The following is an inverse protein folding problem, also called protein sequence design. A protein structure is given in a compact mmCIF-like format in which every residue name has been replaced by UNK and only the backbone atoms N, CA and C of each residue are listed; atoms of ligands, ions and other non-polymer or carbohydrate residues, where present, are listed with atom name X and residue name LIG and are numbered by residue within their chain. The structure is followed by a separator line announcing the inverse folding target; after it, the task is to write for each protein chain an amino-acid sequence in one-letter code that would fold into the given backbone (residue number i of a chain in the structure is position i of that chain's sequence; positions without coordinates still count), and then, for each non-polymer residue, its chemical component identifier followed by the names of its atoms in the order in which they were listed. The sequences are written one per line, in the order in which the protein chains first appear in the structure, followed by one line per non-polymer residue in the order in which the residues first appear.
data_IF_531528112034
#
_entry.id   IF_531528112034
#
_cell.length_a   1.000
_cell.length_b   1.000
_cell.length_c   1.000
_cell.angle_alpha   90.00
_cell.angle_beta   90.00
_cell.angle_gamma   90.00
#
_symmetry.space_group_name_H-M   'P 1'
#
loop_
_entity.id
_entity.type
_entity.pdbx_description
1 polymer ?
#
# COMPACT_ATOMS: atom_id res chain seq x y z
N UNK A 1 18.62 -33.20 53.98
CA UNK A 1 19.65 -32.45 53.14
C UNK A 1 18.21 -30.92 52.63
N UNK A 2 19.44 -30.09 52.81
CA UNK A 2 18.26 -28.55 52.82
C UNK A 2 18.09 -27.92 51.24
N UNK A 3 17.16 -27.59 51.00
CA UNK A 3 17.42 -27.13 49.63
C UNK A 3 17.06 -25.62 50.33
N UNK A 4 18.13 -24.68 49.61
CA UNK A 4 17.95 -23.17 49.41
C UNK A 4 17.72 -23.09 48.02
N UNK A 5 16.87 -21.37 48.97
CA UNK A 5 16.52 -20.81 47.58
C UNK A 5 17.64 -20.35 46.87
N UNK A 6 17.38 -19.83 45.70
CA UNK A 6 18.37 -18.74 44.55
C UNK A 6 17.01 -18.28 44.03
N UNK A 7 16.95 -16.93 44.12
CA UNK A 7 16.21 -16.16 43.55
C UNK A 7 17.27 -16.04 42.36
N UNK A 8 16.57 -15.76 41.13
CA UNK A 8 17.15 -15.08 40.02
C UNK A 8 16.71 -13.87 39.67
N UNK A 9 17.72 -13.20 39.56
CA UNK A 9 17.27 -11.52 39.46
C UNK A 9 17.88 -11.39 37.58
N UNK A 10 16.73 -10.74 37.32
CA UNK A 10 16.80 -10.30 35.87
C UNK A 10 17.79 -8.89 35.92
N UNK A 11 18.80 -9.27 35.16
CA UNK A 11 19.63 -8.52 34.65
C UNK A 11 19.37 -7.77 33.16
N UNK A 12 18.72 -6.66 33.41
CA UNK A 12 18.32 -5.84 32.01
C UNK A 12 19.73 -5.02 31.96
N UNK A 13 20.63 -5.74 30.71
CA UNK A 13 21.45 -4.75 30.28
C UNK A 13 20.83 -3.76 29.15
N UNK A 14 20.52 -2.64 29.59
CA UNK A 14 20.36 -1.46 28.66
C UNK A 14 21.44 -1.16 27.63
N UNK A 15 21.51 -2.40 26.91
CA UNK A 15 22.19 -1.82 25.14
C UNK A 15 21.20 -1.02 24.27
N UNK A 16 21.07 0.66 24.61
CA UNK A 16 20.96 1.10 23.49
C UNK A 16 22.04 2.05 22.95
N UNK A 17 23.06 1.08 22.10
CA UNK A 17 23.33 1.93 21.27
C UNK A 17 22.83 1.56 19.73
N UNK A 18 21.82 2.04 19.87
CA UNK A 18 21.07 2.40 18.46
C UNK A 18 21.78 3.63 17.43
N UNK A 19 21.99 3.14 16.26
CA UNK A 19 22.50 4.66 15.51
C UNK A 19 21.71 5.54 15.49
N UNK A 20 22.84 7.32 15.43
CA UNK A 20 21.77 8.14 15.16
C UNK A 20 20.77 8.89 13.60
N UNK A 21 20.85 8.08 12.76
CA UNK A 21 20.50 7.74 11.69
C UNK A 21 18.78 7.10 11.43
N UNK A 22 18.54 5.94 12.00
CA UNK A 22 17.34 5.57 12.12
C UNK A 22 16.27 6.33 12.93
N UNK A 23 16.11 7.69 13.09
CA UNK A 23 15.36 8.73 13.38
C UNK A 23 13.62 8.37 12.08
N UNK A 24 13.19 6.91 12.65
CA UNK A 24 11.55 6.85 12.01
C UNK A 24 10.67 8.27 12.37
N UNK A 25 10.44 9.19 11.17
CA UNK A 25 9.66 9.95 11.53
C UNK A 25 8.23 10.05 12.17
N UNK A 26 7.88 8.84 12.52
CA UNK A 26 6.51 8.44 13.12
C UNK A 26 6.84 7.32 14.37
N UNK A 27 8.17 7.69 14.69
CA UNK A 27 8.67 7.08 16.16
C UNK A 27 7.82 7.58 17.09
N UNK A 28 7.02 6.65 18.14
CA UNK A 28 6.62 7.09 19.86
C UNK A 28 7.28 8.23 20.33
N UNK A 29 9.09 8.04 20.35
CA UNK A 29 9.63 9.30 20.65
C UNK A 29 10.03 10.60 19.74
N UNK A 30 9.60 10.60 18.52
CA UNK A 30 9.49 11.67 17.89
C UNK A 30 7.67 12.41 18.13
N UNK A 31 7.25 11.50 18.62
CA UNK A 31 5.93 12.04 18.69
C UNK A 31 5.98 13.30 19.91
N UNK A 32 6.28 12.07 21.28
CA UNK A 32 6.78 12.84 22.36
C UNK A 32 7.59 13.99 22.35
N UNK A 33 8.74 14.07 21.73
CA UNK A 33 9.32 15.40 21.04
C UNK A 33 8.72 16.27 20.85
N UNK A 34 7.40 16.21 19.88
CA UNK A 34 6.55 17.30 19.40
C UNK A 34 5.91 17.67 20.33
N UNK A 35 5.10 17.00 21.39
CA UNK A 35 3.92 17.07 22.12
C UNK A 35 4.98 17.73 23.30
N UNK A 36 6.10 17.74 23.45
CA UNK A 36 6.95 18.64 24.51
C UNK A 36 7.52 20.13 24.07
N UNK A 37 6.69 20.37 23.09
CA UNK A 37 7.44 21.78 21.92
C UNK A 37 6.36 22.91 22.79
N UNK A 38 6.75 23.30 23.38
CA UNK A 38 5.97 24.73 23.91
C UNK A 38 5.94 25.93 23.03
N UNK A 39 4.60 26.47 22.57
CA UNK A 39 5.02 26.98 21.11
C UNK A 39 5.54 29.07 21.62
N UNK A 40 6.19 29.19 23.04
CA UNK A 40 7.10 30.25 23.26
C UNK A 40 8.55 29.82 23.00
N UNK A 41 9.02 29.65 21.75
CA UNK A 41 10.24 29.90 21.33
C UNK A 41 10.55 30.21 19.75
N UNK A 42 9.35 31.46 19.56
CA UNK A 42 9.77 32.15 18.62
C UNK A 42 10.95 33.27 18.88
N UNK A 43 11.99 33.02 18.10
CA UNK A 43 12.80 34.06 18.30
C UNK A 43 14.12 33.61 18.91
N UNK A 44 15.05 33.12 17.34
CA UNK A 44 16.24 33.09 16.51
C UNK A 44 16.57 31.81 16.21
N UNK A 45 16.00 31.76 14.79
CA UNK A 45 16.29 30.91 13.47
C UNK A 45 16.37 31.94 12.42
N UNK A 46 16.15 32.82 12.76
CA UNK A 46 16.51 33.70 10.86
C UNK A 46 17.98 32.82 10.59
N UNK A 47 18.04 32.28 9.81
CA UNK A 47 18.42 31.29 8.44
C UNK A 47 18.15 30.07 7.84
N UNK A 48 17.41 30.05 7.49
CA UNK A 48 17.38 29.29 5.90
C UNK A 48 15.89 29.30 5.40
N UNK A 49 15.34 30.38 5.56
CA UNK A 49 14.33 30.62 4.14
C UNK A 49 14.50 30.66 2.91
N UNK A 50 15.20 30.20 1.94
CA UNK A 50 16.05 30.15 0.68
C UNK A 50 16.11 28.79 -0.07
N UNK A 51 14.86 28.16 -0.55
CA UNK A 51 14.82 27.90 -1.34
C UNK A 51 13.57 26.93 -1.70
N UNK A 52 12.45 27.81 -1.81
CA UNK A 52 11.39 28.21 -2.68
C UNK A 52 11.05 29.86 -3.86
N UNK A 53 12.09 29.31 -4.63
CA UNK A 53 12.42 30.04 -5.83
C UNK A 53 11.66 29.59 -7.08
N UNK A 54 10.24 30.31 -7.45
CA UNK A 54 10.19 30.97 -8.36
C UNK A 54 10.03 29.75 -9.46
N UNK A 55 9.01 28.25 -10.04
CA UNK A 55 9.14 27.86 -11.16
C UNK A 55 8.19 28.92 -12.16
N UNK A 56 8.63 29.87 -12.45
CA UNK A 56 7.98 30.26 -13.48
C UNK A 56 7.63 29.26 -14.55
N UNK A 57 6.44 28.39 -14.59
CA UNK A 57 6.37 27.78 -15.76
C UNK A 57 6.13 28.15 -16.80
N UNK A 58 7.76 27.84 -18.11
CA UNK A 58 7.61 28.16 -19.54
C UNK A 58 6.39 27.54 -20.44
N UNK A 59 5.35 28.19 -20.85
CA UNK A 59 4.17 27.36 -21.51
C UNK A 59 4.17 26.86 -22.82
N UNK A 60 5.54 26.47 -23.56
CA UNK A 60 5.82 25.91 -24.54
C UNK A 60 5.81 24.39 -24.44
N UNK A 61 6.09 23.32 -23.09
CA UNK A 61 5.90 22.31 -22.84
C UNK A 61 4.97 21.62 -22.98
N UNK A 62 3.96 22.43 -23.18
CA UNK A 62 2.35 21.66 -22.98
C UNK A 62 2.12 20.96 -24.58
N UNK A 63 3.09 20.83 -25.35
CA UNK A 63 2.43 20.33 -26.65
C UNK A 63 2.65 19.04 -27.05
N UNK A 64 3.11 18.07 -26.15
CA UNK A 64 3.49 16.77 -26.01
C UNK A 64 3.14 15.61 -25.41
N UNK A 65 1.65 16.04 -24.29
CA UNK A 65 1.45 14.92 -23.41
C UNK A 65 -0.37 15.02 -24.04
N UNK A 66 -0.75 15.39 -24.64
CA UNK A 66 -2.30 15.48 -24.85
C UNK A 66 -2.50 15.12 -26.74
N UNK A 67 -2.00 14.63 -27.37
CA UNK A 67 -2.20 14.11 -28.61
C UNK A 67 -3.47 12.98 -28.85
N UNK A 68 -4.71 13.32 -29.08
CA UNK A 68 -5.52 12.68 -29.44
C UNK A 68 -5.26 11.47 -30.78
N UNK A 69 -5.90 9.92 -30.74
CA UNK A 69 -5.53 9.27 -31.38
C UNK A 69 -6.58 9.69 -32.62
N UNK A 70 -6.17 10.27 -34.11
CA UNK A 70 -6.65 9.98 -35.37
C UNK A 70 -6.54 8.70 -36.22
N UNK A 71 -7.65 8.56 -36.05
CA UNK A 71 -7.99 7.34 -36.90
C UNK A 71 -6.81 7.62 -38.81
N UNK A 72 -6.06 6.25 -38.11
CA UNK A 72 -5.22 6.02 -39.64
C UNK A 72 -5.41 4.44 -40.03
N UNK A 73 -6.12 4.13 -40.89
CA UNK A 73 -6.02 3.17 -41.17
C UNK A 73 -5.84 1.37 -40.92
N UNK A 74 -6.59 0.77 -40.60
CA UNK A 74 -6.37 -0.47 -39.48
C UNK A 74 -6.60 -1.45 -40.71
N UNK A 75 -5.19 -1.22 -41.90
CA UNK A 75 -5.17 -2.64 -43.14
C UNK A 75 -4.35 -2.68 -43.09
N UNK A 76 -3.12 -2.49 -42.14
CA UNK A 76 -1.57 -2.50 -42.89
C UNK A 76 -1.28 -3.98 -41.35
N UNK A 77 -1.19 -3.74 -40.15
CA UNK A 77 -1.20 -4.79 -39.28
C UNK A 77 -2.21 -6.26 -39.17
N UNK A 78 -2.75 -6.44 -40.22
CA UNK A 78 -3.45 -7.74 -40.52
C UNK A 78 -2.31 -9.13 -41.54
N UNK A 79 -0.99 -8.67 -41.74
CA UNK A 79 -0.70 -8.94 -42.77
C UNK A 79 0.75 -9.99 -42.37
N UNK A 80 1.38 -9.75 -41.36
CA UNK A 80 2.42 -10.40 -40.72
C UNK A 80 2.47 -10.94 -39.41
N UNK A 81 1.03 -11.74 -39.77
CA UNK A 81 0.99 -13.30 -38.62
C UNK A 81 0.19 -14.24 -39.59
N UNK A 82 1.80 -14.33 -40.44
CA UNK A 82 1.57 -15.90 -41.31
C UNK A 82 3.09 -16.64 -41.35
N UNK A 83 4.26 -17.22 -40.19
CA UNK A 83 4.65 -18.28 -39.99
C UNK A 83 5.03 -18.18 -38.42
N UNK A 84 4.63 -19.06 -37.60
CA UNK A 84 5.10 -20.28 -37.86
C UNK A 84 5.79 -20.93 -36.32
N UNK A 85 4.94 -22.05 -36.01
CA UNK A 85 5.10 -22.47 -34.87
C UNK A 85 6.68 -22.61 -34.20
N UNK A 86 7.21 -22.80 -33.12
CA UNK A 86 6.82 -23.75 -32.08
C UNK A 86 7.28 -22.56 -30.71
N UNK A 87 6.47 -23.43 -29.36
CA UNK A 87 6.24 -23.17 -28.17
C UNK A 87 7.92 -22.87 -27.71
N UNK A 88 8.29 -22.22 -27.30
CA UNK A 88 8.40 -22.87 -25.27
C UNK A 88 7.91 -21.41 -24.38
N UNK A 89 7.12 -21.53 -23.69
CA UNK A 89 6.39 -20.80 -22.60
C UNK A 89 7.46 -21.56 -21.67
N UNK A 90 8.62 -20.69 -20.96
CA UNK A 90 8.94 -20.70 -19.78
C UNK A 90 8.07 -20.85 -18.43
N UNK A 91 7.62 -21.52 -18.35
CA UNK A 91 7.03 -21.35 -17.00
C UNK A 91 7.51 -21.46 -15.88
N UNK A 92 7.49 -20.30 -15.29
CA UNK A 92 8.15 -20.13 -14.40
C UNK A 92 7.70 -21.11 -12.95
N UNK A 93 8.40 -22.01 -12.82
CA UNK A 93 8.69 -23.29 -11.89
C UNK A 93 9.82 -22.49 -11.06
N UNK A 94 9.27 -22.17 -9.89
CA UNK A 94 9.93 -22.44 -8.31
C UNK A 94 11.67 -22.82 -7.97
N UNK A 95 12.00 -22.20 -6.94
CA UNK A 95 12.84 -22.40 -6.35
C UNK A 95 13.34 -20.77 -5.84
N UNK A 96 13.80 -20.55 -4.62
CA UNK A 96 13.95 -21.00 -3.20
C UNK A 96 13.02 -20.12 -1.98
N UNK A 97 12.14 -20.66 -1.44
CA UNK A 97 12.16 -20.80 0.35
C UNK A 97 12.20 -19.29 0.74
N UNK A 98 11.81 -19.47 1.45
CA UNK A 98 11.01 -18.60 2.89
C UNK A 98 9.54 -19.42 2.83
N UNK A 99 9.51 -20.33 3.90
CA UNK A 99 8.77 -21.06 4.74
C UNK A 99 8.36 -20.10 6.03
N UNK A 100 7.26 -19.31 5.89
CA UNK A 100 6.77 -18.65 7.29
C UNK A 100 5.02 -19.05 7.16
N UNK A 101 4.53 -19.89 8.02
CA UNK A 101 3.52 -20.08 8.73
C UNK A 101 2.33 -19.01 8.28
N UNK A 102 0.92 -19.85 7.42
CA UNK A 102 -0.25 -19.83 8.47
C UNK A 102 -1.42 -18.87 7.72
N UNK A 103 -2.53 -19.93 7.41
CA UNK A 103 -3.36 -19.58 7.24
C UNK A 103 -4.24 -18.31 6.46
N UNK A 104 -4.75 -18.91 4.88
CA UNK A 104 -5.37 -18.54 4.27
C UNK A 104 -6.89 -18.97 4.92
N UNK A 105 -7.52 -17.83 5.44
CA UNK A 105 -8.62 -17.56 6.45
C UNK A 105 -9.87 -16.81 5.09
N UNK A 106 -10.41 -17.06 4.35
CA UNK A 106 -11.04 -16.79 3.68
C UNK A 106 -12.53 -16.21 4.70
N UNK A 107 -12.41 -15.27 5.07
CA UNK A 107 -13.66 -14.70 5.86
C UNK A 107 -14.90 -14.29 4.74
N UNK A 108 -15.47 -14.80 4.03
CA UNK A 108 -16.50 -14.26 3.30
C UNK A 108 -17.80 -13.97 4.22
N UNK A 109 -17.36 -12.37 4.37
CA UNK A 109 -18.62 -11.76 5.03
C UNK A 109 -19.64 -11.67 4.57
N UNK A 110 -21.07 -12.87 4.56
CA UNK A 110 -22.25 -12.32 3.85
C UNK A 110 -23.13 -12.04 5.17
N UNK A 111 -23.49 -11.12 4.79
CA UNK A 111 -24.56 -10.05 6.07
C UNK A 111 -25.63 -10.05 5.03
N UNK A 112 -26.69 -10.88 5.66
CA UNK A 112 -28.31 -10.70 5.49
C UNK A 112 -28.85 -9.37 6.03
N UNK A 113 -29.77 -8.85 5.71
CA UNK A 113 -30.31 -7.42 6.59
C UNK A 113 -31.90 -8.26 7.10
N UNK A 114 -31.85 -8.61 8.31
CA UNK A 114 -33.46 -8.44 9.06
C UNK A 114 -34.30 -7.29 8.71
N UNK A 115 -35.65 -7.69 8.22
CA UNK A 115 -36.55 -7.08 8.25
C UNK A 115 -37.43 -6.64 8.98
N UNK A 116 -37.53 -5.17 10.05
CA UNK A 116 -38.74 -5.77 10.75
C UNK A 116 -39.97 -5.64 10.54
N UNK A 117 -40.97 -6.58 10.93
CA UNK A 117 -42.78 -6.27 10.64
C UNK A 117 -42.72 -6.94 12.41
N UNK A 118 -44.00 -5.86 13.06
CA UNK A 118 -44.55 -6.25 14.33
C UNK A 118 -45.90 -6.54 14.24
N UNK A 119 -46.59 -6.77 15.37
CA UNK A 119 -47.99 -7.39 15.81
C UNK A 119 -47.50 -8.06 17.42
N UNK A 120 -48.28 -7.69 18.29
CA UNK A 120 -49.30 -7.59 18.44
C UNK A 120 -50.03 -8.84 19.26
N UNK A 121 -49.99 -9.16 20.38
CA UNK A 121 -50.70 -10.34 20.82
C UNK A 121 -50.88 -10.33 22.69
N UNK A 122 -52.11 -9.96 23.30
CA UNK A 122 -52.76 -9.91 24.68
C UNK A 122 -52.74 -11.67 24.86
N UNK A 123 -52.97 -11.33 27.05
CA UNK A 123 -53.24 -12.97 27.69
C UNK A 123 -52.24 -13.85 28.31
N UNK A 124 -52.11 -13.65 29.44
CA UNK A 124 -53.70 -13.47 30.24
C UNK A 124 -53.16 -14.87 31.56
N UNK A 125 -52.85 -14.50 33.05
CA UNK A 125 -53.06 -14.96 33.78
C UNK A 125 -51.98 -16.09 34.12
N UNK A 126 -51.81 -16.77 34.95
CA UNK A 126 -52.14 -16.79 36.56
C UNK A 126 -50.90 -17.28 37.83
N UNK A 127 -51.02 -16.76 38.65
CA UNK A 127 -51.31 -17.37 40.53
C UNK A 127 -50.35 -18.93 40.78
N UNK A 128 -49.76 -18.50 41.99
CA UNK A 128 -49.08 -19.00 42.71
C UNK A 128 -47.57 -18.46 43.62
N UNK A 129 -48.36 -17.91 44.77
CA UNK A 129 -47.80 -18.68 46.14
C UNK A 129 -46.75 -19.04 46.13
N UNK A 130 -45.69 -19.22 47.61
CA UNK A 130 -45.66 -18.81 48.64
C UNK A 130 -44.44 -19.38 49.21
N UNK A 131 -44.10 -18.86 50.60
CA UNK A 131 -43.07 -19.23 51.82
C UNK A 131 -41.92 -18.74 51.68
N UNK A 132 -41.13 -18.11 52.12
CA UNK A 132 -41.37 -18.50 54.00
C UNK A 132 -40.07 -18.28 54.57
N UNK A 133 -40.06 -17.31 55.48
CA UNK A 133 -39.50 -17.14 56.28
C UNK A 133 -37.17 -17.43 56.68
N UNK A 134 -36.77 -16.38 57.22
CA UNK A 134 -35.82 -16.98 58.04
C UNK A 134 -34.31 -16.96 57.69
N UNK A 135 -33.11 -15.95 58.28
CA UNK A 135 -31.91 -16.26 58.64
C UNK A 135 -31.11 -15.04 58.95
N UNK A 136 -31.24 -15.28 60.68
CA UNK A 136 -30.14 -14.24 61.44
C UNK A 136 -28.88 -14.59 61.06
N UNK A 137 -27.45 -13.74 60.19
CA UNK A 137 -26.38 -13.98 60.08
C UNK A 137 -25.84 -12.83 61.01
N UNK A 138 -25.16 -13.38 61.82
CA UNK A 138 -23.96 -11.98 62.46
C UNK A 138 -22.15 -12.47 62.08
N UNK A 139 -21.98 -11.30 61.70
CA UNK A 139 -20.19 -12.02 62.04
C UNK A 139 -19.40 -10.71 60.95
N UNK A 140 -18.38 -9.91 61.79
CA UNK A 140 -16.97 -9.40 61.38
C UNK A 140 -17.07 -7.96 60.59
N UNK A 141 -16.11 -6.88 60.79
CA UNK A 141 -15.42 -6.95 61.78
C UNK A 141 -14.07 -5.71 61.04
N UNK A 142 -14.10 -4.95 61.62
CA UNK A 142 -13.02 -4.21 61.49
C UNK A 142 -13.13 -2.60 61.07
N UNK A 143 -12.74 -1.77 62.44
CA UNK A 143 -11.89 -0.91 63.21
C UNK A 143 -11.56 0.05 62.29
N UNK A 144 -11.26 1.02 62.62
CA UNK A 144 -10.54 2.17 62.62
C UNK A 144 -10.42 3.46 62.75
N UNK A 145 -10.11 4.32 63.78
CA UNK A 145 -9.61 5.89 63.71
C UNK A 145 -11.31 7.10 63.93
N UNK A 146 -10.83 7.67 65.44
CA UNK A 146 -10.25 8.24 65.80
C UNK A 146 -11.14 9.45 66.21
N UNK A 147 -9.94 10.16 67.85
CA UNK A 147 -10.38 11.95 67.86
C UNK A 147 -11.62 11.37 69.16
N UNK A 148 -11.67 11.47 70.74
CA UNK A 148 -11.19 12.93 71.12
C UNK A 148 -12.07 13.89 71.15
N UNK A 149 -12.36 13.63 72.84
CA UNK A 149 -12.76 14.88 73.16
C UNK A 149 -14.59 15.20 73.49
N UNK A 150 -15.31 15.44 74.44
CA UNK A 150 -15.70 16.12 75.34
C UNK A 150 -15.98 15.70 76.72
N UNK A 151 -15.52 16.26 77.41
CA UNK A 151 -15.35 16.38 79.21
C UNK A 151 -16.74 17.57 79.70
N UNK A 152 -18.12 17.53 80.04
CA UNK A 152 -18.71 18.01 80.57
C UNK A 152 -19.87 17.56 81.67
N UNK A 153 -19.15 17.30 82.70
CA UNK A 153 -19.88 17.26 84.42
C UNK A 153 -20.94 18.48 84.37
N UNK A 154 -22.51 17.98 84.27
CA UNK A 154 -23.32 19.51 85.49
C UNK A 154 -24.34 17.98 85.76
N UNK A 155 -24.03 18.11 86.77
CA UNK A 155 -24.93 17.44 88.60
C UNK A 155 -25.85 18.70 87.98
N UNK A 156 -27.23 17.73 88.00
CA UNK A 156 -28.44 18.42 88.28
C UNK A 156 -29.51 17.16 88.74
N UNK A 157 -29.58 17.46 89.93
CA UNK A 157 -30.17 16.64 90.60
C UNK A 157 -31.71 17.36 91.14
N UNK A 158 -32.91 17.15 90.61
CA UNK A 158 -34.14 17.89 90.69
C UNK A 158 -35.10 16.93 91.03
N UNK A 159 -35.02 16.83 92.97
CA UNK A 159 -36.38 15.98 93.23
C UNK A 159 -37.64 16.46 92.97
N UNK A 160 -38.61 15.14 93.35
CA UNK A 160 -40.09 15.62 92.90
C UNK A 160 -40.44 17.18 94.23
N UNK A 161 -41.06 18.17 93.38
CA UNK A 161 -41.89 18.90 94.17
C UNK A 161 -43.36 19.08 93.47
N UNK A 162 -44.53 18.57 93.91
CA UNK A 162 -45.66 18.44 94.28
C UNK A 162 -46.03 19.77 93.73
N UNK A 163 -46.97 20.25 92.49
CA UNK A 163 -48.42 21.04 92.65
C UNK A 163 -48.28 22.57 93.00
N UNK A 164 -48.58 23.30 92.26
CA UNK A 164 -49.21 24.23 92.27
C UNK A 164 -48.34 25.94 92.04
N UNK A 165 -47.91 26.29 90.66
CA UNK A 165 -48.89 27.33 90.07
C UNK A 165 -49.03 27.20 88.86
N UNK A 166 -48.21 25.96 88.22
CA UNK A 166 -48.29 25.72 86.29
C UNK A 166 -49.38 25.68 85.57
N UNK A 167 -50.39 26.09 86.10
CA UNK A 167 -51.70 25.21 85.43
C UNK A 167 -52.21 25.95 84.27
N UNK A 168 -52.02 27.73 84.06
CA UNK A 168 -52.56 28.27 83.18
C UNK A 168 -51.69 28.96 81.91
N UNK A 169 -49.97 28.00 81.79
CA UNK A 169 -49.72 28.17 80.66
C UNK A 169 -49.70 26.55 80.10
N UNK A 170 -49.99 25.47 80.68
CA UNK A 170 -50.18 24.07 79.90
C UNK A 170 -51.21 23.64 79.62
N UNK A 171 -52.45 24.82 79.51
CA UNK A 171 -53.50 24.55 78.88
C UNK A 171 -53.57 24.48 77.38
N UNK A 172 -52.33 25.83 76.78
CA UNK A 172 -52.08 26.24 75.01
C UNK A 172 -51.24 25.02 74.65
N UNK A 173 -50.08 25.23 75.50
CA UNK A 173 -48.61 24.50 75.45
C UNK A 173 -49.12 22.61 74.84
N UNK A 174 -50.00 21.62 75.29
CA UNK A 174 -50.63 20.49 75.13
C UNK A 174 -51.27 20.18 73.75
N UNK A 175 -52.04 21.18 73.24
CA UNK A 175 -52.75 20.78 71.33
C UNK A 175 -51.54 21.53 70.94
N UNK A 176 -50.36 22.42 71.24
CA UNK A 176 -49.38 22.59 70.32
C UNK A 176 -48.89 21.56 69.98
N UNK A 177 -48.05 21.12 70.91
CA UNK A 177 -47.24 20.10 70.78
C UNK A 177 -47.77 18.58 70.13
N UNK A 178 -49.11 18.90 70.21
CA UNK A 178 -50.25 17.90 69.43
C UNK A 178 -50.39 17.81 68.32
N UNK A 179 -49.99 19.33 67.58
CA UNK A 179 -50.04 19.59 66.22
C UNK A 179 -49.08 19.55 65.64
N UNK A 180 -47.82 19.88 66.45
CA UNK A 180 -46.55 19.72 66.09
C UNK A 180 -45.51 18.65 65.90
N UNK A 181 -46.45 17.44 66.66
CA UNK A 181 -46.24 15.87 66.37
C UNK A 181 -46.91 15.24 64.64
N UNK A 182 -47.96 16.20 65.01
CA UNK A 182 -48.95 15.38 63.75
C UNK A 182 -47.98 16.13 62.30
N UNK A 183 -47.37 17.30 62.95
CA UNK A 183 -46.69 17.72 61.50
C UNK A 183 -45.51 17.12 61.36
N UNK A 184 -44.65 16.85 62.42
CA UNK A 184 -43.32 16.20 63.07
C UNK A 184 -43.96 14.41 61.54
N UNK A 185 -44.51 14.09 62.20
CA UNK A 185 -45.29 12.44 61.46
C UNK A 185 -45.38 12.77 59.80
N UNK A 186 -46.24 13.84 59.90
CA UNK A 186 -46.19 14.45 58.12
C UNK A 186 -45.12 14.46 57.42
N UNK A 187 -44.13 15.26 58.00
CA UNK A 187 -42.86 15.33 57.47
C UNK A 187 -41.62 14.29 57.39
N UNK A 188 -41.84 13.27 58.89
CA UNK A 188 -41.08 12.42 58.17
C UNK A 188 -41.93 11.22 57.54
N UNK A 189 -42.92 10.84 57.11
CA UNK A 189 -43.73 10.48 56.13
C UNK A 189 -43.19 10.82 54.32
N UNK A 190 -43.72 12.01 54.63
CA UNK A 190 -42.98 12.84 52.84
C UNK A 190 -41.32 12.62 52.61
N UNK A 191 -40.49 12.49 53.66
CA UNK A 191 -39.02 12.68 53.89
C UNK A 191 -38.86 10.49 53.67
N UNK A 192 -39.23 10.04 54.07
CA UNK A 192 -39.75 8.76 53.89
C UNK A 192 -39.87 8.50 52.56
N UNK A 193 -41.25 8.70 51.77
CA UNK A 193 -41.29 8.68 50.62
C UNK A 193 -40.38 9.26 49.78
N UNK A 194 -40.04 10.40 49.80
CA UNK A 194 -38.63 10.86 48.58
C UNK A 194 -37.32 9.98 48.96
N UNK A 195 -37.30 9.53 49.88
CA UNK A 195 -35.83 8.84 50.34
C UNK A 195 -35.81 7.63 49.37
N UNK A 196 -36.99 6.66 49.60
CA UNK A 196 -37.67 5.65 48.96
C UNK A 196 -37.33 5.79 47.40
N UNK A 197 -37.85 7.16 46.84
CA UNK A 197 -38.00 7.89 45.65
C UNK A 197 -36.67 7.99 45.02
N UNK A 198 -35.42 8.58 45.68
CA UNK A 198 -34.30 8.43 45.52
C UNK A 198 -33.33 7.17 45.41
N UNK A 199 -34.01 6.31 46.52
CA UNK A 199 -33.17 4.99 46.46
C UNK A 199 -33.32 4.46 45.03
N UNK A 200 -34.63 4.68 44.57
CA UNK A 200 -35.35 3.76 43.44
C UNK A 200 -34.47 4.30 41.95
N UNK A 201 -34.41 5.53 41.83
CA UNK A 201 -33.78 6.58 41.43
C UNK A 201 -32.15 6.09 40.74
N UNK A 202 -31.79 6.48 42.43
CA UNK A 202 -30.08 5.44 42.66
C UNK A 202 -30.16 3.69 42.38
N UNK A 203 -30.81 3.06 42.26
CA UNK A 203 -30.80 1.80 41.75
C UNK A 203 -31.02 1.79 39.83
N UNK A 204 -31.78 2.67 39.51
CA UNK A 204 -32.18 2.52 37.95
C UNK A 204 -30.74 3.57 37.12
N UNK A 205 -30.22 4.26 37.71
CA UNK A 205 -29.11 4.83 37.30
C UNK A 205 -28.04 4.00 37.41
N UNK A 206 -27.89 3.34 38.42
CA UNK A 206 -26.99 2.29 38.68
C UNK A 206 -26.71 1.03 37.83
N UNK A 207 -28.06 0.45 37.53
CA UNK A 207 -28.25 -0.20 36.64
C UNK A 207 -28.27 0.23 35.02
N UNK A 208 -28.53 1.68 34.35
CA UNK A 208 -28.06 1.89 33.42
C UNK A 208 -26.26 2.37 33.14
N UNK A 209 -25.88 2.63 34.32
CA UNK A 209 -24.00 2.99 34.42
C UNK A 209 -23.49 1.42 34.22
N UNK A 210 -23.89 0.34 34.28
CA UNK A 210 -23.37 -1.10 34.45
C UNK A 210 -24.04 -1.45 32.98
N UNK A 211 -24.98 -1.78 32.85
CA UNK A 211 -25.29 -1.44 30.74
C UNK A 211 -24.78 -0.90 30.37
N UNK A 212 -24.53 0.48 30.44
CA UNK A 212 -23.15 1.04 29.72
C UNK A 212 -21.73 0.94 29.40
N UNK A 213 -21.55 0.16 30.52
CA UNK A 213 -19.79 -0.87 30.88
C UNK A 213 -20.13 -1.77 30.38
N UNK A 214 -20.95 -2.26 30.38
CA UNK A 214 -21.05 -3.81 29.39
C UNK A 214 -21.09 -3.41 27.89
N UNK A 215 -21.36 -2.31 27.50
CA UNK A 215 -21.85 -1.94 25.86
C UNK A 215 -20.22 -1.35 25.56
N UNK A 216 -19.77 -0.43 26.14
CA UNK A 216 -18.87 0.31 25.98
C UNK A 216 -16.99 -1.01 25.86
N UNK A 217 -17.32 -1.90 26.69
CA UNK A 217 -16.33 -3.46 26.80
C UNK A 217 -17.07 -4.22 25.52
N UNK A 218 -18.11 -4.41 25.30
CA UNK A 218 -18.34 -4.62 23.96
C UNK A 218 -17.48 -4.21 22.78
N UNK A 219 -18.14 -3.33 22.43
CA UNK A 219 -17.48 -1.93 21.63
C UNK A 219 -15.69 -2.22 21.71
N UNK A 220 -15.40 -2.18 22.88
CA UNK A 220 -13.76 -2.24 22.87
C UNK A 220 -13.07 -3.49 22.05
N UNK A 221 -14.17 -4.44 22.52
CA UNK A 221 -13.39 -5.75 22.22
C UNK A 221 -13.81 -5.50 20.37
N UNK A 222 -14.85 -5.39 19.84
CA UNK A 222 -14.88 -5.21 18.45
C UNK A 222 -14.46 -4.60 17.88
N UNK A 223 -13.73 -3.27 18.61
CA UNK A 223 -12.76 -2.24 17.70
C UNK A 223 -11.33 -3.07 17.27
N UNK A 224 -10.94 -3.89 18.77
CA UNK A 224 -9.93 -4.77 18.88
C UNK A 224 -9.52 -5.41 17.98
N UNK A 225 -10.67 -6.00 17.40
CA UNK A 225 -11.35 -7.03 16.44
C UNK A 225 -10.97 -6.63 14.87
N UNK A 226 -11.33 -5.30 14.88
CA UNK A 226 -11.18 -4.73 13.72
C UNK A 226 -9.66 -4.35 13.38
N UNK A 227 -8.97 -3.91 14.50
CA UNK A 227 -7.77 -2.92 14.69
C UNK A 227 -6.94 -4.35 13.86
N UNK A 228 -6.73 -5.42 14.59
CA UNK A 228 -6.37 -6.54 14.40
C UNK A 228 -6.13 -6.97 12.63
N UNK A 229 -7.53 -7.23 12.28
CA UNK A 229 -7.82 -7.60 10.94
C UNK A 229 -7.02 -6.10 10.06
N UNK A 230 -7.00 -5.17 10.54
CA UNK A 230 -6.56 -4.10 9.58
C UNK A 230 -4.99 -4.37 9.53
N UNK A 231 -4.88 -4.44 10.77
CA UNK A 231 -3.28 -5.24 10.71
C UNK A 231 -2.66 -5.82 9.98
N UNK A 232 -3.51 -7.22 9.79
CA UNK A 232 -3.04 -8.23 9.10
C UNK A 232 -3.42 -7.79 7.92
N UNK A 233 -4.04 -7.28 7.34
CA UNK A 233 -4.63 -7.04 5.99
C UNK A 233 -3.15 -5.92 5.57
N UNK A 234 -2.87 -4.87 6.16
CA UNK A 234 -1.45 -3.86 6.07
C UNK A 234 -0.41 -4.46 5.46
N UNK A 235 -0.24 -5.71 6.68
CA UNK A 235 1.06 -6.30 6.92
C UNK A 235 1.37 -7.41 5.44
N UNK A 236 -0.04 -8.20 4.87
CA UNK A 236 -0.09 -8.65 3.90
C UNK A 236 0.42 -7.47 2.90
N UNK A 237 -0.41 -6.54 2.47
CA UNK A 237 0.14 -5.68 1.44
C UNK A 237 1.35 -5.29 1.46
N UNK A 238 1.77 -5.17 2.81
CA UNK A 238 3.39 -4.87 2.86
C UNK A 238 4.07 -5.77 1.85
N UNK A 239 3.90 -6.89 2.49
CA UNK A 239 4.79 -8.14 1.93
C UNK A 239 4.49 -8.64 0.38
N UNK A 240 3.62 -8.24 -0.12
CA UNK A 240 3.10 -8.34 -1.54
C UNK A 240 3.51 -7.17 -2.19
N UNK A 241 3.97 -5.61 -1.81
CA UNK A 241 4.26 -4.35 -2.02
C UNK A 241 5.92 -4.82 -2.37
N UNK A 242 6.69 -5.37 -1.30
CA UNK A 242 8.01 -5.57 -1.08
C UNK A 242 8.26 -6.54 -2.02
N UNK A 243 7.54 -7.64 -2.40
CA UNK A 243 7.66 -8.80 -3.25
C UNK A 243 7.95 -8.01 -5.44
N UNK A 244 6.19 -6.88 -5.25
CA UNK A 244 6.72 -7.05 -6.13
C UNK A 244 7.70 -5.81 -6.93
N UNK A 245 7.95 -4.97 -6.02
CA UNK A 245 9.39 -3.50 -5.74
C UNK A 245 10.45 -4.75 -6.34
N UNK A 246 11.05 -6.42 -5.58
CA UNK A 246 11.98 -6.88 -6.02
C UNK A 246 11.64 -7.40 -7.16
N UNK A 247 10.85 -7.94 -8.12
CA UNK A 247 10.39 -8.49 -9.33
C UNK A 247 10.58 -7.36 -10.29
N UNK A 248 10.20 -5.79 -9.89
CA UNK A 248 10.39 -4.96 -10.18
C UNK A 248 11.79 -4.49 -10.79
N UNK A 249 12.95 -4.13 -9.89
CA UNK A 249 14.03 -4.48 -9.60
C UNK A 249 14.96 -5.19 -10.73
N UNK A 250 14.39 -7.06 -10.83
CA UNK A 250 14.90 -7.90 -11.47
C UNK A 250 14.48 -7.62 -12.92
N UNK A 251 13.43 -7.24 -13.08
CA UNK A 251 13.19 -7.23 -14.32
C UNK A 251 13.84 -6.07 -15.20
N UNK A 252 14.02 -4.51 -14.31
CA UNK A 252 14.95 -3.73 -14.42
C UNK A 252 16.46 -4.34 -15.21
N UNK A 253 17.04 -5.04 -14.39
CA UNK A 253 18.39 -5.44 -14.51
C UNK A 253 18.34 -6.67 -16.62
N UNK A 254 17.22 -6.71 -16.56
CA UNK A 254 17.18 -7.57 -17.62
C UNK A 254 16.92 -6.85 -18.64
N UNK A 255 15.96 -6.24 -18.47
CA UNK A 255 15.72 -5.07 -19.90
C UNK A 255 17.19 -4.29 -20.04
N UNK A 256 17.78 -4.01 -19.28
CA UNK A 256 18.92 -3.44 -19.51
C UNK A 256 19.98 -3.69 -20.15
N UNK A 257 19.94 -5.22 -19.54
CA UNK A 257 20.97 -6.42 -20.04
C UNK A 257 20.41 -6.41 -21.52
N UNK A 258 19.27 -6.97 -21.92
CA UNK A 258 18.63 -6.80 -23.31
C UNK A 258 18.52 -6.09 -24.00
N UNK A 259 18.65 -4.90 -23.80
CA UNK A 259 19.04 -3.36 -24.61
C UNK A 259 20.30 -3.15 -24.68
N UNK A 260 21.30 -3.60 -23.94
CA UNK A 260 22.83 -3.97 -24.40
C UNK A 260 22.95 -4.82 -25.57
N UNK A 261 22.33 -5.85 -25.29
CA UNK A 261 22.62 -7.08 -26.26
C UNK A 261 21.90 -6.72 -27.32
N UNK A 262 20.96 -6.21 -28.08
CA UNK A 262 20.50 -5.63 -29.32
C UNK A 262 21.01 -4.32 -29.44
N UNK A 263 22.15 -3.55 -28.84
CA UNK A 263 22.80 -2.37 -29.39
C UNK A 263 23.94 -3.00 -29.88
N UNK A 264 24.57 -4.28 -29.03
CA UNK A 264 25.63 -4.55 -29.77
C UNK A 264 25.30 -5.48 -31.33
N UNK A 265 24.80 -6.05 -30.93
CA UNK A 265 23.82 -6.62 -32.31
C UNK A 265 23.79 -6.11 -33.56
N UNK A 266 22.91 -4.79 -33.03
CA UNK A 266 22.86 -3.24 -34.22
C UNK A 266 24.39 -3.62 -34.55
N UNK A 267 25.05 -2.82 -33.75
CA UNK A 267 26.74 -2.55 -34.50
C UNK A 267 27.22 -3.60 -35.29
N UNK A 268 26.95 -4.74 -34.65
CA UNK A 268 27.51 -5.72 -35.72
C UNK A 268 27.33 -5.94 -36.49
N UNK A 269 26.00 -5.80 -36.92
CA UNK A 269 25.18 -5.86 -38.22
C UNK A 269 25.53 -4.84 -38.97
N UNK A 270 25.94 -3.57 -38.50
CA UNK A 270 25.91 -1.92 -39.43
C UNK A 270 27.39 -2.39 -39.75
N UNK A 271 28.10 -3.20 -39.35
CA UNK A 271 30.00 -3.12 -38.94
C UNK A 271 29.79 -4.12 -40.81
N UNK A 272 28.94 -5.30 -40.51
CA UNK A 272 29.15 -6.27 -41.52
C UNK A 272 28.47 -5.79 -42.95
N UNK A 273 27.19 -4.98 -42.78
CA UNK A 273 26.88 -4.37 -43.88
C UNK A 273 27.97 -3.34 -44.71
N UNK A 274 28.53 -2.22 -43.83
CA UNK A 274 29.46 -1.99 -44.24
C UNK A 274 30.85 -2.88 -44.96
N UNK A 275 31.20 -4.30 -44.66
CA UNK A 275 32.47 -4.65 -44.94
C UNK A 275 31.68 -5.28 -46.10
N UNK A 276 30.53 -5.69 -46.57
CA UNK A 276 30.06 -6.44 -47.66
C UNK A 276 30.16 -5.61 -48.72
N UNK A 277 29.49 -4.04 -48.18
CA UNK A 277 29.42 -3.15 -49.14
C UNK A 277 30.95 -2.56 -49.84
N UNK A 278 31.47 -2.83 -49.18
CA UNK A 278 32.81 -2.77 -49.72
C UNK A 278 33.62 -3.62 -50.64
N UNK A 279 33.07 -5.04 -50.29
CA UNK A 279 33.36 -6.28 -51.23
C UNK A 279 32.86 -6.16 -52.52
N UNK A 280 31.33 -5.91 -52.47
CA UNK A 280 30.44 -5.74 -53.75
C UNK A 280 31.29 -4.64 -54.52
N UNK A 281 31.55 -3.23 -53.95
CA UNK A 281 32.11 -1.94 -54.84
C UNK A 281 34.05 -2.70 -55.27
N UNK A 282 33.81 -3.53 -54.40
CA UNK A 282 35.56 -4.08 -55.06
C UNK A 282 35.43 -4.94 -55.95
N UNK A 283 34.66 -5.73 -56.08
CA UNK A 283 33.86 -6.73 -56.78
C UNK A 283 33.35 -5.92 -58.02
N UNK A 284 32.17 -5.14 -58.15
CA UNK A 284 32.06 -4.30 -59.15
C UNK A 284 33.19 -3.60 -60.42
N UNK A 285 33.82 -2.96 -59.29
CA UNK A 285 35.19 -2.42 -59.69
C UNK A 285 36.10 -3.61 -60.57
N UNK A 286 36.50 -4.87 -60.12
CA UNK A 286 37.34 -5.69 -60.80
C UNK A 286 36.73 -6.28 -62.56
N UNK A 287 34.92 -6.30 -61.78
CA UNK A 287 34.04 -6.58 -63.13
C UNK A 287 34.59 -5.48 -64.54
N UNK A 288 34.21 -4.13 -64.01
CA UNK A 288 34.44 -3.11 -64.73
C UNK A 288 35.98 -3.33 -65.69
N UNK A 289 37.01 -3.29 -65.00
CA UNK A 289 38.13 -3.09 -65.59
C UNK A 289 38.37 -5.12 -66.29
N UNK A 290 37.97 -5.79 -65.29
CA UNK A 290 38.02 -6.92 -67.25
C UNK A 290 36.91 -6.69 -68.32
N UNK A 291 35.85 -6.25 -68.05
CA UNK A 291 35.08 -5.81 -68.99
C UNK A 291 35.76 -5.01 -70.26
N UNK A 292 36.31 -3.57 -69.56
CA UNK A 292 37.35 -2.93 -70.33
C UNK A 292 38.51 -3.53 -71.18
N UNK A 293 39.14 -4.52 -70.74
CA UNK A 293 39.99 -5.71 -71.13
C UNK A 293 39.57 -6.41 -72.20
N UNK A 294 38.63 -6.86 -72.12
CA UNK A 294 37.87 -7.55 -73.22
C UNK A 294 37.44 -6.86 -74.29
N UNK A 295 36.90 -6.05 -73.91
CA UNK A 295 36.47 -4.98 -74.88
C UNK A 295 38.08 -4.45 -76.32
N UNK A 296 38.88 -3.90 -75.37
CA UNK A 296 39.80 -3.33 -76.06
C UNK A 296 40.44 -5.01 -76.82
N UNK A 297 40.45 -5.57 -75.87
CA UNK A 297 41.16 -7.21 -76.98
C UNK A 297 39.65 -7.14 -78.06
N UNK A 298 38.91 -6.77 -78.19
CA UNK A 298 37.71 -7.07 -79.02
C UNK A 298 38.15 -6.49 -80.13
N UNK A 299 38.54 -5.24 -79.84
CA UNK A 299 38.74 -3.72 -80.78
C UNK A 299 39.70 -4.27 -81.67
N UNK A 300 40.88 -4.61 -80.76
CA UNK A 300 42.28 -4.90 -81.11
C UNK A 300 42.22 -6.18 -82.21
N UNK A 301 41.22 -7.14 -81.73
CA UNK A 301 41.06 -7.99 -82.69
C UNK A 301 40.46 -7.89 -83.75
N UNK A 302 39.25 -6.87 -83.77
CA UNK A 302 38.66 -6.74 -84.87
C UNK A 302 39.47 -5.89 -86.20
N UNK A 303 40.04 -4.87 -85.56
CA UNK A 303 41.35 -4.28 -86.39
C UNK A 303 42.37 -5.41 -87.35
N UNK A 304 42.85 -6.16 -86.39
CA UNK A 304 43.74 -7.07 -87.18
C UNK A 304 42.59 -7.69 -87.95
N UNK A 305 41.48 -8.65 -88.17
CA UNK A 305 40.79 -8.82 -89.13
C UNK A 305 40.37 -7.92 -90.29
N UNK A 306 39.88 -6.50 -90.08
CA UNK A 306 40.10 -5.87 -90.94
C UNK A 306 41.40 -5.42 -91.76
N UNK A 307 42.41 -5.78 -91.12
CA UNK A 307 43.81 -5.78 -91.96
C UNK A 307 43.91 -6.40 -92.78
N UNK A 308 43.44 -8.04 -91.83
CA UNK A 308 43.85 -9.26 -92.88
C UNK A 308 43.14 -9.12 -93.63
N UNK A 309 41.68 -8.84 -94.13
CA UNK A 309 40.81 -8.74 -94.98
C UNK A 309 41.11 -7.40 -96.05
N UNK A 310 41.69 -6.19 -95.87
CA UNK A 310 42.41 -5.19 -96.77
C UNK A 310 43.46 -6.06 -97.64
N UNK A 311 44.45 -7.02 -96.65
CA UNK A 311 45.97 -7.62 -97.20
C UNK A 311 44.95 -8.64 -98.36
N UNK A 312 43.97 -9.63 -98.04
CA UNK A 312 43.28 -10.35 -99.16
C UNK A 312 43.32 -10.06 -100.47
N UNK A 313 42.46 -8.63 -100.29
CA UNK A 313 41.72 -7.64 -101.39
C UNK A 313 42.90 -7.45 -102.14
N UNK A 314 43.55 -6.94 -101.44
CA UNK A 314 45.21 -6.50 -101.98
C UNK A 314 45.91 -7.45 -102.82
N UNK A 315 46.03 -8.86 -102.53
CA UNK A 315 46.23 -9.78 -102.97
C UNK A 315 45.21 -10.57 -103.98
N UNK A 316 44.19 -10.72 -103.76
CA UNK A 316 43.24 -10.44 -104.97
C UNK A 316 43.51 -9.71 -105.79
N UNK A 317 43.58 -8.55 -106.21
CA UNK A 317 43.82 -7.50 -107.37
C UNK A 317 45.08 -7.81 -108.08
N UNK A 318 46.41 -8.37 -107.09
CA UNK A 318 47.67 -8.74 -107.61
C UNK A 318 47.61 -9.69 -108.64
N UNK A 319 46.51 -10.81 -108.00
CA UNK A 319 46.22 -11.96 -108.89
C UNK A 319 45.46 -11.71 -110.20
N UNK A 320 44.71 -11.11 -109.88
CA UNK A 320 44.11 -10.31 -111.12
C UNK A 320 44.71 -9.79 -112.37
N UNK A 321 45.48 -8.95 -111.75
CA UNK A 321 46.93 -8.06 -112.54
C UNK A 321 47.73 -9.19 -113.00
N UNK A 322 48.14 -9.78 -112.26
CA UNK A 322 48.96 -11.10 -113.33
C UNK A 322 48.10 -12.02 -114.31
N UNK A 323 46.99 -12.36 -113.67
CA UNK A 323 45.79 -13.02 -115.08
C UNK A 323 46.05 -12.28 -115.95
N UNK A 324 45.84 -11.10 -115.83
CA UNK A 324 45.50 -9.77 -117.18
C UNK A 324 46.70 -10.25 -117.80
N UNK A 325 48.25 -9.64 -117.23
CA UNK A 325 49.55 -9.80 -118.29
C UNK A 325 49.62 -11.22 -118.54
N UNK A 326 49.38 -12.75 -117.96
CA UNK A 326 49.23 -14.03 -118.98
C UNK A 326 48.55 -13.57 -119.95
N UNK A 327 47.23 -13.12 -120.44
CA UNK A 327 46.31 -12.92 -121.27
C UNK A 327 47.00 -12.39 -122.20
N UNK A 328 47.81 -11.31 -122.02
CA UNK A 328 48.45 -10.55 -122.57
C UNK A 328 49.95 -10.84 -123.73
N UNK A 329 50.64 -12.10 -122.67
CA UNK A 329 51.32 -12.50 -123.22
C UNK A 329 50.96 -13.64 -124.15
N UNK A 330 50.03 -14.37 -123.99
CA UNK A 330 49.26 -15.13 -124.74
C UNK A 330 49.10 -14.84 -126.41
N UNK A 331 48.64 -13.60 -126.32
CA UNK A 331 48.11 -12.69 -127.63
C UNK A 331 49.19 -12.87 -128.39
N UNK A 332 50.56 -12.52 -128.09
CA UNK A 332 52.00 -12.19 -129.08
C UNK A 332 52.95 -14.06 -129.19
N UNK A 333 52.33 -14.96 -128.80
CA UNK A 333 52.19 -16.26 -129.14
C UNK A 333 51.46 -17.24 -130.15
N UNK A 334 50.64 -16.43 -130.60
CA UNK A 334 49.84 -16.80 -132.09
C UNK A 334 49.68 -16.00 -133.00
N UNK A 335 50.76 -15.13 -133.09
CA UNK A 335 51.11 -14.21 -134.75
C UNK A 335 52.56 -14.49 -135.04
#
# INVERSE_FOLDING_TARGET
MSSQSGAKALIITDDEQADAADLNPFSFREFLRWKNLDPEQDLDLEHKQGLFEDMTFDPEVRSSFFSEPSLASQEEWRRSFQSGVESTSSLCTEEEEEEEDGEEEETRFSSKPDVQQGGGGRGGGAAGEAGGIGGRGRGGGAAAGGAENYEGDDETSMAEAVTSCRRRNTSSQTPQLQEENMCLRRSLRELQRSSEANERRVAELSEELLQRRRQEEKEARDLESMVHSVEQNLHRMTKRAVKAELCVSRLKVELQQLQGEADSLRLQNDGLKEAESEVVMTMRQNAQVASEYLNKTASDAHSCIRQLLGGAETLSLVSQLLRSIDKISSLDSES
#
